data_IF_736084426738
#
_entry.id   IF_736084426738
#
_cell.length_a   1.000
_cell.length_b   1.000
_cell.length_c   1.000
_cell.angle_alpha   90.00
_cell.angle_beta   90.00
_cell.angle_gamma   90.00
#
_symmetry.space_group_name_H-M   'P 1'
#
loop_
_entity.id
_entity.type
_entity.pdbx_description
1 polymer ?
#
# COMPACT_ATOMS: atom_id res chain seq x y z
N UNK A 1 -3.30 1.75 13.75
CA UNK A 1 -2.23 0.72 13.78
C UNK A 1 -1.02 0.74 12.91
N UNK A 2 0.51 0.94 12.79
CA UNK A 2 1.54 0.99 12.31
C UNK A 2 2.35 -0.30 11.96
N UNK A 3 2.34 -0.47 10.70
CA UNK A 3 3.06 -1.89 10.44
C UNK A 3 4.79 -1.43 10.67
N UNK A 4 5.49 -2.53 10.51
CA UNK A 4 6.89 -2.03 10.39
C UNK A 4 7.27 -2.15 9.09
N UNK A 5 8.27 -1.38 8.56
CA UNK A 5 8.61 -1.17 6.95
C UNK A 5 8.91 -2.72 6.20
N UNK A 6 8.70 -2.22 5.44
CA UNK A 6 8.75 -3.55 4.48
C UNK A 6 10.32 -3.12 3.83
N UNK A 7 10.87 -4.41 4.24
CA UNK A 7 12.87 -4.18 3.68
C UNK A 7 12.54 -4.99 2.15
N UNK A 8 11.84 -5.55 2.01
CA UNK A 8 12.08 -6.63 0.75
C UNK A 8 11.03 -5.33 -0.41
N UNK A 9 11.83 -5.32 -1.23
CA UNK A 9 11.73 -4.52 -2.83
C UNK A 9 10.79 -4.46 -3.37
N UNK A 10 10.64 -5.98 -3.43
CA UNK A 10 9.68 -6.85 -4.09
C UNK A 10 8.18 -6.99 -3.94
N UNK A 11 8.18 -7.01 -2.24
CA UNK A 11 7.22 -7.24 -1.07
C UNK A 11 6.51 -5.94 -1.17
N UNK A 12 7.70 -4.37 -1.27
CA UNK A 12 7.15 -3.16 -1.04
C UNK A 12 6.26 -3.01 -2.28
N UNK A 13 6.61 -3.66 -4.02
CA UNK A 13 6.09 -3.11 -4.75
C UNK A 13 4.80 -3.41 -5.00
N UNK A 14 4.75 -4.95 -4.65
CA UNK A 14 3.30 -5.40 -4.31
C UNK A 14 2.19 -5.25 -3.68
N UNK A 15 2.79 -4.99 -2.74
CA UNK A 15 1.84 -4.08 -1.64
C UNK A 15 1.49 -2.63 -2.06
N UNK A 16 2.34 -2.14 -2.39
CA UNK A 16 1.90 -0.47 -3.31
C UNK A 16 1.07 -0.85 -4.20
N UNK A 17 1.37 -1.61 -5.50
CA UNK A 17 0.57 -1.95 -6.79
C UNK A 17 -1.19 -2.53 -6.05
N UNK A 18 -1.25 -3.31 -5.00
CA UNK A 18 -2.73 -4.00 -4.59
C UNK A 18 -3.33 -2.81 -4.39
N UNK A 19 -2.34 -1.87 -3.22
CA UNK A 19 -3.32 -0.38 -2.16
C UNK A 19 -3.41 0.92 -3.31
N UNK A 20 -2.77 0.46 -4.82
CA UNK A 20 -2.89 1.68 -5.89
C UNK A 20 -4.39 1.26 -6.07
N UNK A 21 -4.44 -0.15 -6.49
CA UNK A 21 -5.47 -0.64 -7.21
C UNK A 21 -7.00 -0.45 -6.61
N UNK A 22 -6.46 -0.51 -5.36
CA UNK A 22 -8.26 0.00 -4.00
C UNK A 22 -8.33 1.22 -3.84
N UNK A 23 -7.37 1.63 -4.36
CA UNK A 23 -7.70 3.97 -4.38
C UNK A 23 -8.10 4.04 -6.09
N UNK A 24 -7.95 3.42 -7.26
CA UNK A 24 -8.36 3.67 -8.51
C UNK A 24 -9.55 3.07 -8.54
N UNK A 25 -10.11 2.05 -7.76
CA UNK A 25 -11.59 1.76 -7.23
C UNK A 25 -12.63 2.45 -6.19
N UNK A 26 -11.85 3.95 -6.11
CA UNK A 26 -12.64 4.48 -4.66
C UNK A 26 -12.66 4.28 -3.11
N UNK A 27 -11.53 3.38 -2.88
CA UNK A 27 -10.99 3.21 -1.79
C UNK A 27 -10.48 4.61 -0.84
N UNK A 28 -10.89 5.03 0.43
CA UNK A 28 -10.81 6.47 1.10
C UNK A 28 -8.92 5.82 1.24
N UNK A 29 -8.11 7.06 1.00
CA UNK A 29 -6.44 7.27 1.30
C UNK A 29 -6.77 7.04 2.78
N UNK A 30 -5.21 6.63 3.35
CA UNK A 30 -5.22 6.71 5.01
C UNK A 30 -4.05 7.76 5.49
N UNK A 31 -3.78 8.44 4.30
CA UNK A 31 -2.64 9.61 4.21
C UNK A 31 -3.18 10.79 4.76
N UNK A 32 -3.01 11.32 6.05
CA UNK A 32 -3.27 12.66 6.61
C UNK A 32 -3.73 13.46 5.51
N UNK A 33 -4.53 14.37 5.56
CA UNK A 33 -4.90 15.29 4.52
C UNK A 33 -5.46 14.66 2.96
N UNK A 34 -5.52 13.56 2.72
CA UNK A 34 -5.73 12.55 1.27
C UNK A 34 -7.05 12.47 1.47
N UNK A 35 -8.24 13.44 1.29
CA UNK A 35 -9.53 13.11 1.54
C UNK A 35 -10.37 13.19 2.50
N UNK A 36 -10.08 14.81 3.02
CA UNK A 36 -11.26 15.25 4.22
C UNK A 36 -11.92 16.35 3.20
N UNK A 37 -11.98 16.25 1.88
CA UNK A 37 -12.54 17.17 1.10
C UNK A 37 -11.89 18.44 0.78
N UNK A 38 -10.24 18.52 1.21
CA UNK A 38 -9.54 20.03 1.03
C UNK A 38 -9.15 19.02 -0.36
N UNK A 39 -8.84 20.21 -0.83
CA UNK A 39 -7.86 20.39 -2.04
C UNK A 39 -6.93 19.81 -2.07
N UNK A 40 -5.78 18.74 -2.38
CA UNK A 40 -5.15 18.44 -2.37
C UNK A 40 -4.12 19.48 -2.63
N UNK A 41 -2.78 19.79 -1.78
CA UNK A 41 -1.79 20.99 -1.90
C UNK A 41 -1.50 20.42 -3.22
N UNK A 42 -0.92 21.55 -4.35
CA UNK A 42 -0.49 21.50 -5.29
C UNK A 42 0.67 20.90 -6.18
N UNK A 43 1.59 20.72 -4.57
CA UNK A 43 2.56 19.16 -4.14
C UNK A 43 2.30 18.46 -4.00
N UNK A 44 1.18 17.39 -3.69
CA UNK A 44 0.18 16.51 -2.99
C UNK A 44 0.07 15.55 -4.45
N UNK A 45 1.07 14.10 -3.79
CA UNK A 45 0.58 12.74 -4.88
C UNK A 45 -0.77 12.39 -5.68
N UNK A 46 -1.59 13.25 -6.48
CA UNK A 46 -2.43 13.13 -6.90
C UNK A 46 -3.14 11.60 -7.60
N UNK A 47 -1.84 10.51 -7.93
CA UNK A 47 -1.66 9.60 -9.14
C UNK A 47 -1.66 8.83 -7.62
N UNK A 48 -2.82 7.65 -7.53
CA UNK A 48 -3.12 6.61 -6.62
C UNK A 48 -2.03 5.74 -6.59
N UNK A 49 -0.89 5.54 -7.11
CA UNK A 49 0.65 5.07 -7.36
C UNK A 49 1.43 6.02 -6.00
N UNK A 50 1.51 6.79 -6.32
CA UNK A 50 2.06 7.55 -5.21
C UNK A 50 1.98 7.80 -3.68
N UNK A 51 0.07 8.07 -3.50
CA UNK A 51 -0.45 7.68 -2.39
C UNK A 51 -0.42 6.42 -1.72
N UNK A 52 -0.42 5.24 -2.43
CA UNK A 52 -0.22 3.72 -2.37
C UNK A 52 1.19 3.77 -1.50
N UNK A 53 2.38 4.14 -2.31
CA UNK A 53 3.54 4.15 -2.05
C UNK A 53 3.67 4.79 -0.70
N UNK A 54 3.42 5.94 -0.34
CA UNK A 54 3.34 6.72 1.04
C UNK A 54 2.77 5.96 1.84
N UNK A 55 1.79 5.94 1.65
CA UNK A 55 0.55 4.35 2.54
C UNK A 55 1.75 3.49 3.25
N UNK A 56 2.26 2.95 2.20
CA UNK A 56 2.75 1.88 2.85
C UNK A 56 4.46 2.34 3.10
N UNK A 57 5.01 3.11 2.84
CA UNK A 57 6.06 3.96 3.08
C UNK A 57 6.40 3.90 4.93
N UNK A 58 4.88 4.50 4.70
CA UNK A 58 4.74 5.08 6.46
C UNK A 58 3.75 3.80 7.49
N UNK A 59 3.36 3.00 6.70
CA UNK A 59 2.80 1.21 7.67
C UNK A 59 1.94 1.39 7.98
N UNK A 60 1.28 2.56 6.71
CA UNK A 60 -0.16 2.70 6.86
C UNK A 60 -1.45 1.59 6.44
N UNK A 61 -0.90 0.73 5.22
CA UNK A 61 -1.26 -0.53 4.48
C UNK A 61 -0.96 -1.64 5.39
N UNK A 62 -1.80 -2.27 6.06
CA UNK A 62 -2.05 -3.86 6.53
C UNK A 62 -1.73 -4.95 5.41
N UNK A 63 -1.58 -6.02 5.22
CA UNK A 63 -1.21 -6.65 4.21
C UNK A 63 -1.06 -8.30 5.15
N UNK A 64 -1.08 -9.23 4.52
CA UNK A 64 -0.91 -10.45 4.80
C UNK A 64 -0.40 -11.17 3.53
N UNK A 65 0.91 -12.07 4.05
CA UNK A 65 1.94 -12.75 3.00
C UNK A 65 1.60 -14.22 3.12
N UNK A 66 0.67 -15.11 2.24
CA UNK A 66 0.48 -16.08 2.49
C UNK A 66 1.98 -16.86 2.32
N UNK A 67 2.00 -17.79 3.66
CA UNK A 67 2.83 -18.99 3.60
C UNK A 67 2.72 -19.63 2.38
N UNK A 68 3.90 -19.70 1.86
CA UNK A 68 4.42 -20.29 0.32
C UNK A 68 4.67 -21.96 1.17
N UNK A 69 3.77 -23.04 1.39
CA UNK A 69 4.11 -24.04 1.43
C UNK A 69 4.51 -24.43 0.07
N UNK A 70 6.23 -25.29 0.24
CA UNK A 70 6.66 -26.10 -0.62
C UNK A 70 6.27 -26.66 -1.13
N UNK A 71 5.38 -26.65 -2.05
CA UNK A 71 4.22 -27.78 -2.80
C UNK A 71 5.54 -29.11 -3.44
N UNK A 72 5.13 -30.03 -2.24
CA UNK A 72 5.38 -31.58 -2.46
C UNK A 72 6.73 -31.69 -2.56
N UNK A 73 6.68 -32.27 -1.30
CA UNK A 73 8.07 -33.56 -0.71
C UNK A 73 6.93 -34.51 -0.37
N UNK A 74 6.55 -35.00 -1.70
CA UNK A 74 5.94 -36.12 -1.51
C UNK A 74 7.05 -37.26 -1.58
N UNK A 75 7.03 -37.90 -0.37
CA UNK A 75 7.88 -39.30 0.03
C UNK A 75 7.48 -40.47 -0.61
#
# INVERSE_FOLDING_TARGET
>A
MKVAPIESRFLFVDVAALRAKQLRRGARPRLAGYGDGEPPAADQPRKPERVAMEEVKQGLVSYEVPELHPAGESQ
#
